data_IF_689763887572
#
_entry.id   IF_689763887572
#
_cell.length_a   1.000
_cell.length_b   1.000
_cell.length_c   1.000
_cell.angle_alpha   90.00
_cell.angle_beta   90.00
_cell.angle_gamma   90.00
#
_symmetry.space_group_name_H-M   'P 1'
#
loop_
_entity.id
_entity.type
_entity.pdbx_description
1 polymer ?
#
# COMPACT_ATOMS: atom_id res chain seq x y z
N UNK A 1 5.56 1.11 -27.94
CA UNK A 1 5.29 0.96 -26.66
C UNK A 1 6.39 0.94 -25.82
N UNK A 2 6.27 1.68 -24.90
CA UNK A 2 7.50 1.84 -24.21
C UNK A 2 7.41 0.68 -22.71
N UNK A 3 8.11 -0.29 -23.44
CA UNK A 3 7.80 -1.42 -22.74
C UNK A 3 8.26 -1.37 -21.16
N UNK A 4 9.46 -0.67 -20.51
CA UNK A 4 10.01 -0.09 -19.37
C UNK A 4 8.52 0.05 -18.52
N UNK A 5 7.49 0.88 -19.07
CA UNK A 5 6.70 1.59 -17.85
C UNK A 5 5.61 -0.12 -17.89
N UNK A 6 5.22 -0.31 -18.88
CA UNK A 6 4.20 -1.86 -19.01
C UNK A 6 4.75 -2.91 -18.25
N UNK A 7 6.27 -3.04 -17.88
CA UNK A 7 7.01 -3.94 -17.12
C UNK A 7 6.64 -4.42 -15.64
N UNK A 8 5.76 -5.27 -15.24
CA UNK A 8 5.67 -5.60 -13.61
C UNK A 8 6.70 -6.58 -13.34
N UNK A 9 7.19 -6.70 -12.37
CA UNK A 9 8.48 -7.17 -11.71
C UNK A 9 7.32 -8.51 -11.44
N UNK A 10 8.22 -9.96 -11.38
CA UNK A 10 7.48 -11.50 -11.47
C UNK A 10 6.48 -11.59 -10.03
N UNK A 11 7.21 -11.29 -8.84
CA UNK A 11 6.91 -11.04 -7.61
C UNK A 11 5.29 -9.81 -7.69
N UNK A 12 5.95 -8.98 -8.06
CA UNK A 12 4.53 -7.49 -8.06
C UNK A 12 3.33 -8.54 -8.37
N UNK A 13 3.56 -9.34 -9.76
CA UNK A 13 2.36 -9.74 -10.90
C UNK A 13 1.80 -11.18 -9.53
N UNK A 14 2.40 -11.89 -8.99
CA UNK A 14 2.43 -12.94 -8.42
C UNK A 14 1.42 -12.87 -6.81
N UNK A 15 1.44 -11.33 -6.62
CA UNK A 15 1.12 -11.04 -5.36
C UNK A 15 -0.24 -9.88 -5.68
N UNK A 16 -0.51 -9.12 -6.46
CA UNK A 16 -1.09 -7.82 -6.37
C UNK A 16 -2.60 -8.20 -6.19
N UNK A 17 -3.07 -9.22 -6.59
CA UNK A 17 -4.57 -10.07 -5.80
C UNK A 17 -4.86 -10.08 -4.57
N UNK A 18 -3.59 -10.73 -3.90
CA UNK A 18 -3.33 -11.04 -2.38
C UNK A 18 -3.18 -9.29 -1.96
N UNK A 19 -2.41 -8.89 -2.05
CA UNK A 19 -2.66 -7.40 -1.58
C UNK A 19 -3.86 -6.02 -1.43
N UNK A 20 -4.58 -6.75 -2.70
CA UNK A 20 -5.90 -6.42 -2.77
C UNK A 20 -6.82 -7.27 -1.82
N UNK A 21 -6.95 -8.15 -1.43
CA UNK A 21 -7.56 -9.01 -0.81
C UNK A 21 -7.57 -8.18 0.41
N UNK A 22 -6.32 -8.15 1.11
CA UNK A 22 -5.84 -7.88 2.34
C UNK A 22 -6.41 -6.63 2.60
N UNK A 23 -6.44 -5.65 1.51
CA UNK A 23 -6.56 -4.05 1.41
C UNK A 23 -8.11 -4.35 1.93
N UNK A 24 -8.88 -4.54 1.26
CA UNK A 24 -10.40 -5.26 1.16
C UNK A 24 -10.95 -5.63 2.01
N UNK A 25 -9.70 -6.57 3.13
CA UNK A 25 -10.40 -7.11 4.38
C UNK A 25 -10.21 -6.43 5.33
N UNK A 26 -9.23 -5.38 5.47
CA UNK A 26 -8.72 -4.80 6.38
C UNK A 26 -9.79 -2.99 6.16
N UNK A 27 -10.15 -3.02 4.81
CA UNK A 27 -10.88 -1.40 4.85
C UNK A 27 -12.44 -2.16 5.59
N UNK A 28 -12.78 -3.34 5.05
CA UNK A 28 -14.14 -3.65 5.25
C UNK A 28 -15.19 -2.54 4.26
N UNK A 29 -16.65 -2.87 4.74
CA UNK A 29 -17.81 -2.10 4.61
C UNK A 29 -17.54 -2.43 2.76
N UNK A 30 -17.98 -1.63 1.83
CA UNK A 30 -18.00 -1.69 0.61
C UNK A 30 -17.41 -1.67 -0.72
N UNK A 31 -15.79 -1.90 0.29
CA UNK A 31 -14.76 -2.15 -0.14
C UNK A 31 -14.35 -3.65 -0.35
N UNK A 32 -15.55 -4.34 0.85
CA UNK A 32 -15.15 -6.13 0.60
C UNK A 32 -16.27 -6.59 -0.38
N UNK A 33 -16.90 -5.89 0.08
CA UNK A 33 -18.35 -5.95 -1.07
C UNK A 33 -18.25 -6.01 -2.30
N UNK A 34 -17.72 -4.82 -2.94
CA UNK A 34 -16.81 -4.80 -3.76
C UNK A 34 -15.98 -6.08 -4.13
N UNK A 35 -15.00 -6.75 -3.77
CA UNK A 35 -13.97 -8.44 -4.33
C UNK A 35 -15.00 -8.83 -4.36
N UNK A 36 -16.34 -9.52 -4.02
CA UNK A 36 -16.95 -10.71 -4.43
C UNK A 36 -16.96 -11.66 -3.67
N UNK A 37 -16.02 -11.78 -2.61
CA UNK A 37 -15.89 -13.00 -1.97
C UNK A 37 -16.67 -14.19 -1.33
N UNK A 38 -18.07 -13.78 -1.32
CA UNK A 38 -18.91 -14.99 -1.63
C UNK A 38 -18.46 -15.89 -2.85
N UNK A 39 -19.45 -17.16 -2.74
CA UNK A 39 -19.41 -18.32 -3.78
C UNK A 39 -20.61 -18.14 -4.07
N UNK A 40 -21.05 -17.98 -4.93
CA UNK A 40 -22.13 -18.52 -5.97
C UNK A 40 -22.94 -19.39 -5.88
N UNK A 41 -23.91 -19.99 -5.41
CA UNK A 41 -24.87 -21.09 -5.53
C UNK A 41 -24.92 -21.33 -6.79
N UNK A 42 -24.99 -22.86 -6.82
CA UNK A 42 -25.46 -23.19 -8.28
C UNK A 42 -26.93 -22.75 -8.41
N UNK A 43 -27.24 -22.42 -10.09
CA UNK A 43 -28.00 -22.15 -10.21
C UNK A 43 -28.76 -20.16 -9.72
N UNK A 44 -28.00 -19.69 -8.88
CA UNK A 44 -28.16 -18.74 -8.25
C UNK A 44 -28.33 -17.14 -9.44
N UNK A 45 -29.67 -16.62 -9.57
CA UNK A 45 -29.53 -15.68 -10.38
C UNK A 45 -28.37 -14.50 -10.07
N UNK A 46 -27.69 -13.72 -10.83
CA UNK A 46 -26.64 -12.22 -10.85
C UNK A 46 -27.71 -11.65 -9.93
N UNK A 47 -28.87 -10.97 -9.79
CA UNK A 47 -29.23 -10.20 -9.11
C UNK A 47 -29.60 -10.85 -7.53
N UNK A 48 -30.03 -11.82 -7.45
CA UNK A 48 -29.62 -12.63 -6.22
C UNK A 48 -28.46 -12.51 -5.25
N UNK A 49 -27.80 -13.40 -6.12
CA UNK A 49 -26.34 -12.97 -5.63
C UNK A 49 -25.80 -11.55 -5.31
N UNK A 50 -25.92 -10.31 -5.89
CA UNK A 50 -25.38 -9.27 -6.17
C UNK A 50 -26.46 -9.02 -4.79
N UNK A 51 -27.62 -8.92 -4.19
CA UNK A 51 -28.27 -8.58 -3.45
C UNK A 51 -27.57 -9.18 -2.01
N UNK A 52 -27.26 -11.05 -2.06
CA UNK A 52 -26.91 -11.69 -1.21
C UNK A 52 -25.54 -10.73 -0.48
N UNK A 53 -24.63 -10.12 -1.48
CA UNK A 53 -23.16 -10.28 -1.18
C UNK A 53 -23.82 -8.45 -0.12
N UNK A 54 -24.36 -7.58 -0.52
CA UNK A 54 -24.74 -6.40 -0.14
C UNK A 54 -25.36 -6.61 1.33
N UNK A 55 -26.01 -7.52 1.52
CA UNK A 55 -27.15 -7.69 2.43
C UNK A 55 -26.18 -8.55 4.05
N UNK A 56 -25.22 -9.24 3.43
CA UNK A 56 -24.48 -10.10 4.62
C UNK A 56 -23.65 -9.03 5.37
N UNK A 57 -23.99 -9.29 6.70
CA UNK A 57 -23.02 -8.53 7.59
C UNK A 57 -21.66 -9.00 7.44
N UNK A 58 -20.62 -8.07 7.53
CA UNK A 58 -19.18 -8.31 7.85
C UNK A 58 -18.94 -7.89 9.33
N UNK A 59 -18.00 -9.01 9.71
CA UNK A 59 -17.45 -8.34 11.39
C UNK A 59 -15.98 -8.29 10.86
N UNK A 60 -15.61 -7.09 11.16
CA UNK A 60 -14.13 -6.83 10.66
C UNK A 60 -12.75 -6.90 11.55
N UNK A 61 -12.56 -7.98 11.77
CA UNK A 61 -11.65 -8.54 12.41
C UNK A 61 -10.32 -8.22 11.78
N UNK A 62 -10.18 -8.36 10.82
CA UNK A 62 -8.54 -7.76 10.35
C UNK A 62 -8.57 -6.19 10.54
N UNK A 63 -8.95 -5.26 10.54
CA UNK A 63 -8.77 -4.03 11.10
C UNK A 63 -9.07 -3.95 12.53
N UNK A 64 -9.68 -4.81 13.40
CA UNK A 64 -9.36 -4.52 14.82
C UNK A 64 -8.23 -5.12 15.11
N UNK A 65 -7.89 -6.14 14.58
CA UNK A 65 -6.11 -6.97 15.28
C UNK A 65 -5.01 -5.75 14.69
N UNK A 66 -5.51 -5.20 13.46
CA UNK A 66 -4.03 -4.41 13.19
C UNK A 66 -3.83 -3.08 13.90
N UNK A 67 -5.16 -2.43 14.37
CA UNK A 67 -5.18 -1.64 15.01
C UNK A 67 -4.51 -1.87 16.80
N UNK A 68 -5.41 -3.06 17.35
CA UNK A 68 -4.92 -3.36 18.77
C UNK A 68 -3.31 -3.37 18.95
N UNK A 69 -2.48 -4.28 17.59
CA UNK A 69 -1.54 -4.30 17.41
C UNK A 69 -0.70 -2.94 17.66
N UNK A 70 -1.43 -2.08 16.65
CA UNK A 70 -0.34 -0.82 16.36
C UNK A 70 -0.69 -0.04 17.71
N UNK A 71 -2.09 -0.20 18.55
CA UNK A 71 -1.77 0.40 19.34
C UNK A 71 -0.90 0.27 20.92
N UNK A 72 -0.51 -1.28 21.14
CA UNK A 72 0.87 -1.73 22.01
C UNK A 72 1.75 -1.26 21.20
N UNK A 73 2.09 -1.29 20.48
CA UNK A 73 3.73 -1.40 19.70
C UNK A 73 3.81 0.03 20.12
N UNK A 74 2.83 1.29 20.01
CA UNK A 74 2.90 2.86 20.08
C UNK A 74 2.54 3.44 21.00
N UNK A 75 2.36 2.54 22.40
CA UNK A 75 1.70 2.93 23.89
C UNK A 75 2.62 3.67 24.23
N UNK A 76 4.21 3.82 23.82
CA UNK A 76 5.16 4.45 24.63
C UNK A 76 6.33 5.36 23.03
N UNK A 77 6.01 5.78 23.13
CA UNK A 77 6.92 6.60 22.10
C UNK A 77 8.69 6.03 21.76
N UNK A 78 8.97 6.00 21.02
CA UNK A 78 10.25 5.54 20.25
C UNK A 78 11.19 5.98 20.85
N UNK A 79 12.06 5.73 21.62
CA UNK A 79 13.63 6.23 22.30
C UNK A 79 14.64 6.26 21.19
N UNK A 80 15.13 7.26 20.30
CA UNK A 80 16.06 7.49 19.26
C UNK A 80 17.42 8.56 19.92
N UNK A 81 18.57 7.83 19.74
CA UNK A 81 19.72 8.46 19.75
C UNK A 81 20.44 9.13 18.47
N UNK A 82 20.17 10.14 18.23
CA UNK A 82 20.59 10.84 16.58
C UNK A 82 22.36 10.90 17.04
N UNK A 83 23.53 10.86 18.41
CA UNK A 83 24.50 11.08 18.29
C UNK A 83 24.75 12.16 17.64
N UNK A 84 26.07 12.55 16.83
CA UNK A 84 26.08 13.87 16.61
C UNK A 84 25.31 15.10 15.85
N UNK A 85 23.65 14.11 15.75
CA UNK A 85 23.04 15.20 14.85
C UNK A 85 22.16 15.25 15.61
N UNK A 86 22.05 15.42 16.71
CA UNK A 86 21.37 15.73 18.25
C UNK A 86 21.14 17.28 18.09
N UNK A 87 20.16 17.87 18.30
CA UNK A 87 20.20 19.48 17.89
C UNK A 87 20.14 19.76 16.54
N UNK A 88 20.56 18.96 15.69
CA UNK A 88 20.08 19.70 14.51
C UNK A 88 19.30 20.23 13.45
N UNK A 89 18.95 21.36 13.25
CA UNK A 89 17.44 22.39 13.03
C UNK A 89 16.84 21.39 11.90
N UNK A 90 17.56 21.37 10.77
CA UNK A 90 17.27 20.12 9.27
C UNK A 90 16.34 18.73 10.11
N UNK A 91 16.69 18.21 10.96
CA UNK A 91 16.72 17.06 11.66
C UNK A 91 15.43 17.42 12.67
N UNK A 92 15.23 18.28 13.50
CA UNK A 92 14.08 18.54 14.09
C UNK A 92 13.09 19.15 13.54
N UNK A 93 13.04 19.78 12.51
CA UNK A 93 12.50 19.79 10.96
C UNK A 93 11.43 18.53 10.70
N UNK A 94 12.41 17.84 10.33
CA UNK A 94 12.39 16.24 9.64
C UNK A 94 11.36 15.33 10.67
N UNK A 95 11.70 15.73 12.30
CA UNK A 95 10.83 15.06 12.94
C UNK A 95 9.83 15.43 13.29
N UNK A 96 9.36 16.78 13.50
CA UNK A 96 8.14 17.63 13.38
C UNK A 96 6.93 17.74 12.44
N UNK A 97 7.72 17.54 11.09
CA UNK A 97 6.65 17.01 10.04
C UNK A 97 7.76 16.15 8.73
N UNK A 98 7.67 14.84 8.87
CA UNK A 98 8.02 14.18 7.78
C UNK A 98 7.88 14.03 6.61
N UNK A 99 6.84 14.47 6.06
CA UNK A 99 6.24 14.37 4.63
C UNK A 99 6.26 15.03 3.90
N UNK A 100 6.39 16.46 4.50
CA UNK A 100 6.17 17.63 4.41
C UNK A 100 4.21 18.42 4.50
N UNK A 101 3.38 17.27 4.76
CA UNK A 101 1.79 17.80 4.70
C UNK A 101 1.91 17.76 6.56
N UNK A 102 2.67 17.84 7.09
CA UNK A 102 2.53 18.21 8.47
C UNK A 102 2.55 16.99 10.21
N UNK A 103 2.86 16.23 9.27
CA UNK A 103 2.75 14.25 9.66
C UNK A 103 4.33 14.43 10.58
N UNK A 104 4.28 14.48 12.39
CA UNK A 104 5.55 13.72 12.42
C UNK A 104 5.75 12.58 12.01
N UNK A 105 7.30 12.46 11.99
CA UNK A 105 7.73 11.12 11.99
C UNK A 105 7.45 10.41 12.62
N UNK A 106 7.07 10.16 14.05
CA UNK A 106 6.43 9.02 14.72
C UNK A 106 5.01 8.69 14.19
N UNK A 107 4.36 9.72 13.93
CA UNK A 107 2.87 9.19 13.29
C UNK A 107 3.38 8.75 12.20
N UNK A 108 3.97 9.32 11.16
CA UNK A 108 4.42 8.43 9.81
C UNK A 108 4.54 6.97 10.01
N UNK A 109 5.61 6.82 10.96
CA UNK A 109 5.99 5.60 10.83
C UNK A 109 4.92 4.73 11.71
N UNK A 110 4.13 4.85 12.46
CA UNK A 110 3.26 4.32 13.24
C UNK A 110 1.86 4.17 11.58
N UNK A 111 1.91 5.02 11.26
CA UNK A 111 1.01 4.68 9.78
C UNK A 111 1.63 3.49 8.70
N UNK A 112 3.70 3.67 8.66
CA UNK A 112 3.75 2.65 7.51
C UNK A 112 3.80 1.15 8.79
N UNK A 113 3.88 1.33 9.96
CA UNK A 113 3.91 0.25 10.33
C UNK A 113 2.09 -0.18 10.15
N UNK A 114 1.37 0.28 10.13
CA UNK A 114 -0.12 -0.10 9.97
C UNK A 114 -0.27 -0.61 8.40
N UNK A 115 0.11 0.02 7.56
CA UNK A 115 0.37 -0.44 6.35
C UNK A 115 1.11 -1.36 5.68
N UNK A 116 2.39 -1.89 6.26
CA UNK A 116 2.84 -2.89 6.80
C UNK A 116 2.15 -4.32 7.02
N UNK A 117 1.68 -3.88 7.85
CA UNK A 117 1.13 -5.18 8.49
C UNK A 117 -0.06 -5.60 7.65
N UNK A 118 -1.10 -4.71 7.17
CA UNK A 118 -2.04 -4.87 5.96
C UNK A 118 -1.12 -5.71 4.80
N UNK A 119 -0.30 -4.82 4.46
CA UNK A 119 -0.09 -5.64 2.49
C UNK A 119 1.29 -6.57 3.31
N UNK A 120 1.73 -6.35 4.00
CA UNK A 120 2.98 -7.30 4.59
C UNK A 120 4.13 -6.65 4.59
N UNK A 121 4.75 -5.30 3.94
CA UNK A 121 5.53 -4.69 3.61
C UNK A 121 5.00 -3.11 2.99
N UNK A 122 6.20 -2.01 3.06
CA UNK A 122 5.79 -0.78 2.10
C UNK A 122 7.45 -0.34 1.88
N UNK A 123 7.50 0.54 1.14
CA UNK A 123 8.08 0.93 0.80
C UNK A 123 8.71 3.21 1.22
N UNK A 124 9.89 2.95 2.00
CA UNK A 124 9.83 4.15 2.38
C UNK A 124 11.20 4.61 1.71
N UNK A 125 10.94 5.93 0.71
CA UNK A 125 11.30 6.81 -0.05
C UNK A 125 11.82 7.87 0.17
N UNK A 126 13.02 8.95 1.11
CA UNK A 126 14.01 10.07 1.16
C UNK A 126 13.78 10.60 -0.26
N UNK A 127 13.32 11.89 0.04
CA UNK A 127 13.63 12.84 -0.86
C UNK A 127 13.52 14.36 -0.34
N UNK A 128 13.95 14.59 -1.44
CA UNK A 128 14.26 16.60 -1.35
C UNK A 128 13.98 16.87 -2.68
N UNK A 129 13.18 18.00 -2.35
CA UNK A 129 12.30 19.21 -3.79
C UNK A 129 13.52 19.26 -4.47
N UNK A 130 13.82 19.68 -6.02
CA UNK A 130 14.58 20.14 -6.89
C UNK A 130 14.76 21.40 -5.90
N UNK A 131 15.75 22.42 -6.11
CA UNK A 131 16.13 23.65 -5.40
C UNK A 131 16.84 24.22 -6.32
N UNK A 132 16.46 25.51 -6.64
CA UNK A 132 16.55 26.91 -7.61
C UNK A 132 17.95 27.84 -6.18
N UNK A 133 17.82 27.24 -5.13
CA UNK A 133 18.01 27.92 -4.24
C UNK A 133 20.07 28.08 -4.06
N UNK A 134 21.03 29.09 -4.10
CA UNK A 134 22.38 29.50 -4.14
C UNK A 134 23.05 28.63 -2.98
N UNK A 135 22.08 28.80 -1.95
CA UNK A 135 22.47 28.80 -0.74
C UNK A 135 21.90 28.05 0.20
N UNK A 136 22.22 27.26 1.26
CA UNK A 136 21.58 26.48 2.51
C UNK A 136 20.55 27.58 2.80
N UNK A 137 20.84 29.20 3.52
CA UNK A 137 19.56 30.00 3.82
C UNK A 137 18.58 30.64 2.88
N UNK A 138 18.63 30.25 1.68
CA UNK A 138 17.56 30.52 0.56
C UNK A 138 16.92 29.39 1.10
N UNK A 139 17.44 27.87 0.95
CA UNK A 139 16.88 26.46 1.03
C UNK A 139 15.75 26.73 2.36
N UNK A 140 15.73 27.30 3.38
CA UNK A 140 15.74 26.87 4.66
C UNK A 140 14.76 28.27 4.59
N UNK A 141 14.79 29.19 4.12
CA UNK A 141 13.81 30.37 3.48
C UNK A 141 12.44 29.79 3.02
N UNK A 142 13.03 29.06 1.95
CA UNK A 142 11.94 28.34 0.78
C UNK A 142 11.31 27.37 1.21
N UNK A 143 11.75 26.65 2.70
CA UNK A 143 11.02 25.10 3.09
C UNK A 143 11.86 24.38 2.67
N UNK A 144 12.87 24.05 1.56
CA UNK A 144 13.35 23.15 0.61
C UNK A 144 14.17 22.32 2.06
N UNK A 145 13.59 21.43 2.12
CA UNK A 145 14.24 19.59 3.33
C UNK A 145 13.76 19.07 2.31
N UNK A 146 14.96 17.61 3.04
CA UNK A 146 14.48 16.15 2.81
C UNK A 146 13.06 16.10 3.69
N UNK A 147 11.96 14.83 2.91
CA UNK A 147 11.14 14.64 3.41
C UNK A 147 10.87 12.94 3.05
N UNK A 148 10.21 11.85 3.55
CA UNK A 148 9.83 11.17 3.19
C UNK A 148 8.58 10.48 2.79
N UNK A 149 8.46 9.92 2.02
CA UNK A 149 7.33 9.43 1.64
C UNK A 149 6.68 7.48 1.28
N UNK A 150 5.72 7.25 1.82
CA UNK A 150 5.13 5.95 1.81
C UNK A 150 5.01 5.39 0.70
N UNK A 151 5.44 4.68 -0.19
CA UNK A 151 4.91 3.71 -0.99
C UNK A 151 4.12 2.23 -0.33
N UNK A 152 2.63 1.97 -0.91
CA UNK A 152 2.10 1.01 -0.68
C UNK A 152 2.61 -0.43 -1.97
N UNK A 153 2.62 -1.20 -1.71
CA UNK A 153 3.06 -2.14 -2.55
C UNK A 153 2.28 -2.47 -4.04
N UNK A 154 1.55 -1.99 -4.13
CA UNK A 154 0.29 -1.72 -5.30
C UNK A 154 1.28 -0.63 -6.36
N UNK A 155 1.89 0.75 -5.80
CA UNK A 155 2.51 1.18 -6.28
C UNK A 155 3.92 0.83 -6.63
N UNK A 156 4.45 0.25 -6.80
CA UNK A 156 5.97 -0.21 -6.12
C UNK A 156 5.79 -1.36 -7.74
N UNK A 157 5.95 -0.96 -8.92
CA UNK A 157 6.34 -1.79 -10.50
C UNK A 157 7.11 -2.94 -10.37
N UNK A 158 8.22 -2.36 -10.08
CA UNK A 158 9.95 -3.45 -10.53
C UNK A 158 10.94 -2.72 -9.37
N UNK A 159 11.56 -3.82 -9.01
CA UNK A 159 12.77 -3.42 -8.16
C UNK A 159 13.77 -4.25 -8.25
N UNK A 160 15.13 -3.92 -7.98
CA UNK A 160 16.64 -4.80 -8.53
C UNK A 160 17.25 -4.68 -7.47
N UNK A 161 17.82 -5.83 -7.09
CA UNK A 161 18.88 -5.65 -5.98
C UNK A 161 20.00 -6.00 -6.95
N UNK A 162 21.02 -5.75 -6.46
CA UNK A 162 22.72 -5.77 -6.90
C UNK A 162 23.58 -6.00 -5.25
N UNK A 163 24.77 -6.58 -5.63
CA UNK A 163 25.11 -7.19 -4.52
C UNK A 163 26.66 -6.05 -4.63
N UNK A 164 26.33 -5.36 -3.46
CA UNK A 164 27.22 -4.17 -3.71
C UNK A 164 29.34 -4.94 -3.12
N UNK A 165 30.33 -4.47 -3.00
CA UNK A 165 31.30 -5.37 -2.97
C UNK A 165 31.57 -5.46 -1.42
N UNK A 166 30.99 -4.53 -0.67
CA UNK A 166 30.66 -4.88 0.99
C UNK A 166 29.81 -6.70 1.18
N UNK A 167 29.30 -7.08 0.28
CA UNK A 167 28.47 -8.32 0.22
C UNK A 167 27.11 -7.61 0.92
N UNK A 168 26.75 -6.60 1.23
CA UNK A 168 25.65 -5.84 1.24
C UNK A 168 24.33 -6.27 -0.34
N UNK A 169 23.45 -6.40 -0.18
CA UNK A 169 22.90 -6.35 -1.41
C UNK A 169 22.22 -4.28 -1.20
N UNK A 170 22.24 -3.61 -2.17
CA UNK A 170 21.69 -2.47 -2.54
C UNK A 170 20.61 -2.54 -3.49
N UNK A 171 19.95 -1.82 -3.31
CA UNK A 171 18.70 -1.46 -4.64
C UNK A 171 19.33 -0.74 -5.21
N UNK A 172 19.23 -1.52 -6.62
CA UNK A 172 19.86 -0.85 -7.95
C UNK A 172 18.84 0.03 -8.57
N UNK A 173 17.80 -0.54 -8.59
CA UNK A 173 16.62 0.21 -9.63
C UNK A 173 15.17 -0.18 -8.53
N UNK A 174 14.29 0.70 -9.41
CA UNK A 174 13.13 0.99 -8.27
C UNK A 174 12.18 1.70 -9.63
N UNK A 175 10.91 0.89 -9.77
CA UNK A 175 9.86 1.83 -10.62
C UNK A 175 8.26 1.84 -9.65
N UNK A 176 8.28 3.06 -9.38
CA UNK A 176 6.94 3.75 -8.32
C UNK A 176 6.22 4.13 -9.20
N UNK A 177 4.53 3.97 -8.88
CA UNK A 177 3.61 5.14 -9.16
C UNK A 177 3.73 6.49 -8.34
N UNK A 178 4.08 7.73 -8.63
CA UNK A 178 3.70 8.53 -7.58
C UNK A 178 2.03 9.24 -7.63
N UNK A 179 1.72 9.36 -8.25
CA UNK A 179 0.09 9.62 -8.44
C UNK A 179 -0.51 9.13 -9.30
N UNK A 180 -1.69 9.19 -9.53
CA UNK A 180 -2.79 9.14 -10.67
C UNK A 180 -3.80 10.21 -10.53
N UNK A 181 -4.16 10.89 -11.69
CA UNK A 181 -5.01 11.76 -12.39
C UNK A 181 -6.12 11.44 -12.71
N UNK A 182 -7.10 11.96 -12.56
CA UNK A 182 -8.34 11.76 -13.34
C UNK A 182 -8.62 12.41 -14.37
N UNK A 183 -8.29 12.89 -15.11
CA UNK A 183 -8.63 13.93 -16.36
C UNK A 183 -10.19 14.00 -16.53
N UNK A 184 -10.91 13.13 -16.84
CA UNK A 184 -12.05 12.94 -17.72
C UNK A 184 -13.09 11.21 -16.93
N UNK A 185 -14.10 11.18 -17.66
CA UNK A 185 -15.03 9.99 -16.96
C UNK A 185 -14.18 8.86 -17.82
N UNK A 186 -13.63 9.00 -18.62
CA UNK A 186 -12.57 8.28 -19.58
C UNK A 186 -10.94 7.70 -19.11
N UNK A 187 -10.43 8.66 -19.12
CA UNK A 187 -8.92 9.34 -19.26
C UNK A 187 -8.35 9.69 -17.97
N UNK A 188 -7.45 8.11 -17.55
CA UNK A 188 -6.80 8.62 -16.47
C UNK A 188 -5.19 8.52 -16.56
N UNK A 189 -4.56 9.30 -15.89
CA UNK A 189 -2.81 9.49 -16.11
C UNK A 189 -1.97 8.81 -15.27
N UNK A 190 -1.09 8.56 -15.31
CA UNK A 190 -0.31 8.07 -14.11
C UNK A 190 0.66 8.62 -14.29
N UNK A 191 1.19 8.82 -13.51
CA UNK A 191 3.40 9.57 -12.83
C UNK A 191 3.75 8.28 -12.57
N UNK A 192 4.83 8.27 -13.41
CA UNK A 192 5.90 7.25 -12.66
C UNK A 192 7.21 7.71 -12.48
N UNK A 193 8.06 7.39 -11.51
CA UNK A 193 9.37 7.72 -10.89
C UNK A 193 10.13 6.43 -11.27
N UNK A 194 11.15 6.56 -12.33
CA UNK A 194 11.84 5.46 -12.10
C UNK A 194 13.56 6.12 -11.76
N UNK A 195 13.81 5.35 -10.57
CA UNK A 195 15.26 5.28 -9.62
C UNK A 195 16.65 4.66 -10.09
N UNK A 196 17.73 4.55 -10.47
CA UNK A 196 18.59 4.45 -10.37
C UNK A 196 19.52 4.92 -9.90
N UNK A 197 20.92 3.80 -9.55
CA UNK A 197 21.50 4.61 -8.75
C UNK A 197 22.54 6.18 -9.19
N UNK A 198 22.17 6.18 -10.83
CA UNK A 198 22.51 7.43 -11.68
C UNK A 198 21.88 8.58 -12.29
N UNK A 199 20.33 7.46 -12.30
CA UNK A 199 19.41 8.74 -13.07
C UNK A 199 18.12 8.72 -12.25
N UNK A 200 17.37 9.81 -12.21
CA UNK A 200 16.07 9.76 -12.02
C UNK A 200 15.21 10.48 -12.88
N UNK A 201 14.36 9.26 -13.54
CA UNK A 201 13.88 9.46 -14.82
C UNK A 201 12.28 9.99 -14.28
N UNK A 202 11.28 10.46 -14.85
CA UNK A 202 10.01 10.87 -14.36
C UNK A 202 8.99 10.68 -16.17
N UNK A 203 7.80 10.02 -15.66
CA UNK A 203 7.18 9.75 -16.71
C UNK A 203 5.41 9.82 -16.75
N UNK A 204 5.29 10.54 -17.81
CA UNK A 204 3.76 10.49 -18.04
C UNK A 204 2.93 9.34 -18.73
N UNK A 205 2.03 8.37 -18.41
CA UNK A 205 1.41 7.11 -19.35
C UNK A 205 -0.28 7.32 -19.20
N UNK A 206 -0.80 7.62 -20.19
CA UNK A 206 -2.13 7.97 -20.05
C UNK A 206 -2.91 6.01 -20.96
N UNK A 207 -2.54 5.22 -20.59
CA UNK A 207 -2.69 4.10 -20.93
C UNK A 207 -2.34 3.68 -22.04
N UNK A 208 -2.07 4.46 -22.88
CA UNK A 208 -1.31 4.31 -24.15
C UNK A 208 -0.44 4.18 -24.22
N UNK A 209 0.14 5.92 -24.28
CA UNK A 209 1.36 6.50 -24.43
C UNK A 209 2.13 6.60 -23.38
N UNK A 210 3.40 6.36 -23.48
CA UNK A 210 4.52 7.13 -22.32
C UNK A 210 5.12 7.97 -22.69
N UNK A 211 4.81 9.14 -21.77
CA UNK A 211 5.64 10.31 -22.36
C UNK A 211 7.30 10.63 -21.21
N UNK A 212 8.29 10.79 -21.38
CA UNK A 212 9.45 11.29 -20.71
C UNK A 212 9.11 12.51 -20.20
N UNK A 213 9.02 12.99 -18.87
CA UNK A 213 8.82 14.22 -18.34
C UNK A 213 9.85 15.13 -18.44
N UNK A 214 11.20 14.79 -17.93
CA UNK A 214 12.06 15.04 -17.04
C UNK A 214 13.04 13.79 -16.85
N UNK A 215 14.44 14.11 -16.48
CA UNK A 215 15.76 13.50 -16.25
C UNK A 215 16.49 13.94 -15.47
N UNK A 216 16.64 13.78 -13.99
CA UNK A 216 18.10 14.45 -13.37
C UNK A 216 19.15 13.06 -13.09
N UNK A 217 20.19 13.59 -12.64
CA UNK A 217 21.51 13.03 -12.43
C UNK A 217 20.87 12.70 -10.73
N UNK A 218 21.26 11.63 -10.39
CA UNK A 218 21.09 10.75 -8.99
C UNK A 218 22.24 11.63 -8.12
N UNK A 219 22.66 12.55 -7.33
CA UNK A 219 23.56 12.96 -6.76
C UNK A 219 24.23 12.21 -5.35
N UNK A 220 22.98 11.26 -4.91
CA UNK A 220 23.42 10.33 -4.10
C UNK A 220 24.23 9.22 -4.32
N UNK A 221 24.26 8.65 -5.54
CA UNK A 221 25.03 7.35 -6.18
C UNK A 221 24.33 6.47 -5.42
N UNK A 222 22.81 6.43 -4.82
CA UNK A 222 22.42 5.41 -4.64
C UNK A 222 21.30 5.45 -4.41
N UNK A 223 19.86 4.25 -4.58
CA UNK A 223 18.41 5.25 -4.54
C UNK A 223 18.27 5.18 -2.95
N UNK A 224 17.70 6.22 -2.22
CA UNK A 224 17.18 6.37 -1.27
C UNK A 224 15.83 5.63 -0.69
N UNK A 225 15.96 4.30 -0.59
CA UNK A 225 14.66 3.75 -0.59
C UNK A 225 15.04 1.96 -0.02
N UNK A 226 14.05 1.77 1.03
CA UNK A 226 13.84 0.79 1.74
C UNK A 226 12.60 0.28 1.73
N UNK A 227 12.73 -1.09 1.79
CA UNK A 227 10.73 -1.60 1.92
C UNK A 227 10.91 -2.15 3.89
N UNK A 228 9.93 -1.63 4.50
CA UNK A 228 9.69 -1.96 5.80
C UNK A 228 9.25 -2.98 5.94
N UNK A 229 9.48 -4.54 5.82
CA UNK A 229 8.27 -5.61 5.89
C UNK A 229 7.82 -5.65 7.24
N UNK A 230 6.77 -6.10 7.44
CA UNK A 230 6.11 -6.43 9.20
C UNK A 230 7.08 -7.75 9.27
N UNK A 231 6.99 -9.01 8.36
CA UNK A 231 7.90 -9.54 8.34
C UNK A 231 8.30 -10.43 7.40
N UNK A 232 10.09 -10.77 7.59
CA UNK A 232 10.31 -10.96 6.53
C UNK A 232 10.33 -12.23 5.11
N UNK A 233 10.24 -12.34 4.36
CA UNK A 233 10.00 -13.21 3.50
C UNK A 233 11.41 -14.04 2.80
N UNK A 234 11.26 -14.76 2.63
CA UNK A 234 12.10 -15.56 1.85
C UNK A 234 12.49 -14.86 0.40
N UNK A 235 11.74 -14.21 0.17
CA UNK A 235 12.08 -13.17 -1.13
C UNK A 235 11.90 -11.54 -1.11
N UNK A 236 12.97 -11.75 -1.46
CA UNK A 236 13.63 -9.68 -1.13
C UNK A 236 13.27 -8.85 -1.53
N UNK A 237 12.38 -7.62 -0.96
CA UNK A 237 11.66 -6.67 -1.35
C UNK A 237 10.14 -7.16 -1.24
N UNK A 238 9.50 -8.53 -0.61
CA UNK A 238 8.47 -9.05 -0.65
C UNK A 238 8.60 -9.03 1.16
N UNK A 239 7.37 -9.06 1.89
CA UNK A 239 7.04 -9.11 3.36
C UNK A 239 6.04 -9.64 3.27
N UNK A 240 5.82 -10.75 4.86
CA UNK A 240 4.27 -11.76 4.95
C UNK A 240 3.38 -10.70 6.18
N UNK A 241 2.15 -10.92 5.69
CA UNK A 241 1.58 -9.90 6.12
C UNK A 241 0.55 -10.63 7.31
N UNK A 242 0.80 -9.49 8.53
CA UNK A 242 0.05 -10.35 9.48
C UNK A 242 -1.63 -10.35 9.55
N UNK A 243 -2.11 -9.97 8.03
CA UNK A 243 -3.55 -10.59 7.51
C UNK A 243 -4.11 -11.90 7.09
N UNK A 244 -2.46 -12.50 6.56
CA UNK A 244 -2.29 -13.72 5.80
C UNK A 244 -3.16 -14.66 6.32
N UNK A 245 -3.28 -14.66 7.37
CA UNK A 245 -4.68 -15.76 7.52
C UNK A 245 -5.74 -15.30 8.39
N UNK A 246 -5.53 -14.29 9.11
CA UNK A 246 -7.01 -13.16 9.43
C UNK A 246 -7.95 -13.47 8.49
N UNK A 247 -7.45 -12.83 7.16
CA UNK A 247 -8.59 -12.52 6.01
C UNK A 247 -9.14 -13.35 5.11
N UNK A 248 -8.44 -15.20 5.54
CA UNK A 248 -9.10 -15.53 5.06
C UNK A 248 -10.22 -16.38 6.14
N UNK A 249 -9.72 -16.57 7.44
CA UNK A 249 -10.54 -17.00 8.49
C UNK A 249 -12.15 -15.61 8.49
N UNK A 250 -11.87 -14.11 8.08
CA UNK A 250 -12.90 -13.52 8.05
C UNK A 250 -13.84 -13.60 7.00
N UNK A 251 -13.00 -14.31 5.38
CA UNK A 251 -13.63 -14.40 4.45
C UNK A 251 -14.77 -15.66 5.17
N UNK A 252 -14.42 -16.84 5.58
CA UNK A 252 -15.06 -18.30 5.77
C UNK A 252 -15.85 -17.62 6.68
N UNK A 253 -15.79 -16.92 7.97
CA UNK A 253 -17.02 -16.22 8.93
C UNK A 253 -17.88 -15.64 7.73
N UNK A 254 -17.58 -15.00 6.96
CA UNK A 254 -18.29 -13.91 5.99
C UNK A 254 -19.01 -15.04 5.36
N UNK A 255 -18.92 -15.72 4.92
CA UNK A 255 -19.71 -16.92 3.95
C UNK A 255 -20.50 -17.74 4.94
N UNK A 256 -20.22 -18.24 6.11
CA UNK A 256 -21.13 -18.63 7.11
C UNK A 256 -22.32 -17.59 7.65
N UNK A 257 -21.97 -16.24 7.54
CA UNK A 257 -23.34 -15.04 7.69
C UNK A 257 -24.08 -14.82 7.02
N UNK A 258 -22.79 -15.12 5.50
CA UNK A 258 -24.55 -15.33 4.45
C UNK A 258 -25.51 -16.78 4.15
N UNK A 259 -24.54 -17.90 4.56
CA UNK A 259 -25.96 -19.05 4.88
C UNK A 259 -26.65 -18.80 6.23
N UNK A 260 -26.27 -18.24 7.10
CA UNK A 260 -27.40 -18.08 8.59
C UNK A 260 -28.34 -16.88 7.95
N UNK A 261 -27.95 -15.54 7.50
CA UNK A 261 -29.13 -15.12 6.97
C UNK A 261 -30.22 -15.26 5.55
N UNK A 262 -29.38 -16.36 4.85
CA UNK A 262 -30.54 -17.14 4.08
C UNK A 262 -31.52 -18.25 4.79
N UNK A 263 -30.89 -19.37 5.38
CA UNK A 263 -31.82 -19.48 6.73
C UNK A 263 -33.01 -18.97 7.49
N UNK A 264 -32.45 -17.89 8.11
CA UNK A 264 -33.51 -17.23 9.04
C UNK A 264 -34.20 -16.80 8.01
N UNK A 265 -34.09 -15.95 6.58
CA UNK A 265 -35.20 -15.76 5.49
C UNK A 265 -36.07 -16.62 5.36
N UNK A 266 -35.62 -18.23 4.85
CA UNK A 266 -36.12 -19.18 4.88
C UNK A 266 -37.44 -19.75 6.10
N UNK A 267 -37.13 -19.52 6.62
CA UNK A 267 -37.43 -19.94 8.26
C UNK A 267 -38.64 -18.93 9.13
N UNK A 268 -38.44 -17.81 8.52
CA UNK A 268 -38.98 -16.78 8.49
C UNK A 268 -40.31 -16.47 7.57
N UNK A 269 -40.16 -16.97 6.11
CA UNK A 269 -41.65 -17.13 5.71
C UNK A 269 -41.97 -18.82 5.70
N UNK A 270 -42.44 -18.93 6.76
CA UNK A 270 -43.07 -20.58 5.96
C UNK A 270 -43.89 -20.85 4.94
N UNK A 271 -43.72 -21.89 4.06
CA UNK A 271 -44.32 -22.16 3.49
C UNK A 271 -45.59 -23.47 3.58
N UNK A 272 -46.63 -22.85 3.28
CA UNK A 272 -48.12 -23.65 4.06
C UNK A 272 -47.85 -24.91 3.18
N UNK A 273 -47.87 -26.45 3.26
CA UNK A 273 -48.11 -27.24 2.78
C UNK A 273 -49.02 -28.27 3.00
N UNK A 274 -49.87 -28.23 2.05
CA UNK A 274 -51.15 -29.09 1.96
C UNK A 274 -50.94 -30.03 1.40
N UNK A 275 -50.96 -31.43 2.23
CA UNK A 275 -50.85 -32.95 1.65
C UNK A 275 -52.36 -33.24 1.35
N UNK A 276 -52.86 -33.64 0.34
CA UNK A 276 -54.15 -34.16 0.03
C UNK A 276 -53.50 -35.59 -0.03
N UNK A 277 -54.91 -36.64 0.19
CA UNK A 277 -54.98 -38.08 0.97
C UNK A 277 -55.51 -38.81 -0.35
#
# INVERSE_FOLDING_TARGET
MDTKLEYEHPDYQANKYRWEFFLRSYMGGEDYQDGSYLTAYTNEHKDDYSRRIKLTPLDNHCKNIVHIYSSFLWRVPPIRNFNSLAGNPALESFMDDADLDGQSFNSFMREAQIWSSVYGHVWLMMDKPKSTAGTRAEELEQEIRPYITLFTPENVFDWKWQRHESGRFRLSYLKVRESVERIDDTTTVEYFRIWTKDLIEYYRYDGDTAEKLDEAENPLGLIPATYLPAARSVVRGIGLSDLSDIAYMQKAIYSELSEIEQLIRISNHPTLVKTFD
#
